data_IF_998812519458
#
_entry.id   IF_998812519458
#
_cell.length_a   1.000
_cell.length_b   1.000
_cell.length_c   1.000
_cell.angle_alpha   90.00
_cell.angle_beta   90.00
_cell.angle_gamma   90.00
#
_symmetry.space_group_name_H-M   'P 1'
#
loop_
_entity.id
_entity.type
_entity.pdbx_description
1 polymer ?
#
# COMPACT_ATOMS: atom_id res chain seq x y z
N UNK A 1 27.19 -3.83 5.38
CA UNK A 1 25.99 -3.76 4.64
C UNK A 1 25.61 -4.90 3.89
N UNK A 2 24.59 -6.01 4.52
CA UNK A 2 23.95 -7.33 3.85
C UNK A 2 23.29 -6.39 2.44
N UNK A 3 23.72 -6.94 1.58
CA UNK A 3 22.95 -6.55 0.25
C UNK A 3 22.05 -7.54 0.20
N UNK A 4 20.43 -6.84 0.14
CA UNK A 4 19.70 -7.91 0.63
C UNK A 4 19.21 -7.75 -0.85
N UNK A 5 19.44 -9.11 -0.89
CA UNK A 5 18.97 -9.39 -2.49
C UNK A 5 17.54 -9.25 -2.93
N UNK A 6 17.18 -8.80 -4.20
CA UNK A 6 15.86 -8.67 -3.93
C UNK A 6 15.11 -10.50 -4.20
N UNK A 7 14.00 -10.56 -3.42
CA UNK A 7 13.21 -11.82 -3.73
C UNK A 7 13.16 -12.68 -5.43
N UNK A 8 13.03 -13.77 -4.76
CA UNK A 8 13.06 -14.40 -6.28
C UNK A 8 12.28 -14.13 -7.29
N UNK A 9 11.01 -13.89 -6.59
CA UNK A 9 9.95 -14.02 -7.45
C UNK A 9 10.01 -12.55 -8.06
N UNK A 10 10.36 -11.45 -7.61
CA UNK A 10 10.59 -10.39 -8.66
C UNK A 10 11.14 -10.55 -9.29
N UNK A 11 12.48 -10.91 -9.15
CA UNK A 11 13.37 -11.34 -10.39
C UNK A 11 12.68 -12.41 -11.69
N UNK A 12 12.14 -13.20 -11.40
CA UNK A 12 11.52 -13.97 -12.52
C UNK A 12 10.24 -13.28 -13.05
N UNK A 13 9.63 -12.48 -12.77
CA UNK A 13 8.22 -11.85 -13.49
C UNK A 13 8.80 -10.67 -13.76
N UNK A 14 9.49 -9.56 -13.57
CA UNK A 14 10.03 -8.33 -13.32
C UNK A 14 11.62 -8.17 -14.30
N UNK A 15 11.87 -9.24 -13.97
CA UNK A 15 13.36 -9.06 -14.57
C UNK A 15 14.12 -8.44 -13.83
N UNK A 16 15.06 -8.19 -14.63
CA UNK A 16 16.00 -6.83 -14.30
C UNK A 16 15.20 -5.15 -14.27
N UNK A 17 13.87 -5.08 -14.39
CA UNK A 17 12.92 -3.93 -14.86
C UNK A 17 13.69 -3.07 -13.22
N UNK A 18 13.26 -3.63 -11.49
CA UNK A 18 13.24 -2.93 -10.83
C UNK A 18 14.85 -3.11 -10.02
N UNK A 19 15.60 -3.19 -11.27
CA UNK A 19 17.25 -3.04 -10.81
C UNK A 19 17.79 -2.13 -12.38
N UNK A 20 16.56 -1.69 -13.10
CA UNK A 20 17.37 -0.56 -14.00
C UNK A 20 17.18 0.79 -13.67
N UNK A 21 17.69 1.72 -13.61
CA UNK A 21 17.64 2.98 -13.34
C UNK A 21 16.47 3.54 -14.47
N UNK A 22 17.43 3.36 -15.39
CA UNK A 22 16.71 3.95 -17.05
C UNK A 22 15.11 3.34 -16.98
N UNK A 23 15.13 2.04 -17.06
CA UNK A 23 13.71 1.54 -16.88
C UNK A 23 12.58 2.00 -16.01
N UNK A 24 12.81 2.49 -14.96
CA UNK A 24 12.24 2.64 -13.58
C UNK A 24 12.33 4.48 -13.93
N UNK A 25 13.51 5.26 -14.50
CA UNK A 25 13.10 6.98 -14.81
C UNK A 25 11.90 7.03 -15.44
N UNK A 26 11.73 5.99 -16.85
CA UNK A 26 11.15 5.82 -17.70
C UNK A 26 9.92 5.85 -17.50
N UNK A 27 9.44 4.38 -16.79
CA UNK A 27 7.99 4.11 -15.63
C UNK A 27 7.45 5.37 -15.28
N UNK A 28 8.59 6.26 -14.14
CA UNK A 28 8.21 7.10 -13.57
C UNK A 28 7.16 8.80 -14.39
N UNK A 29 7.48 8.59 -15.39
CA UNK A 29 7.05 9.51 -16.75
C UNK A 29 5.21 9.77 -16.40
N UNK A 30 4.83 11.12 -16.55
CA UNK A 30 3.48 11.32 -15.84
C UNK A 30 2.70 10.74 -16.88
N UNK A 31 2.91 10.66 -18.03
CA UNK A 31 1.73 10.21 -19.40
C UNK A 31 1.84 8.78 -19.23
N UNK A 32 2.94 7.92 -18.96
CA UNK A 32 2.83 6.78 -18.73
C UNK A 32 2.23 6.16 -17.66
N UNK A 33 2.12 6.80 -16.73
CA UNK A 33 1.18 6.59 -15.37
C UNK A 33 0.10 6.83 -15.74
N UNK A 34 -0.60 7.94 -15.74
CA UNK A 34 -1.87 8.21 -17.00
C UNK A 34 -2.25 7.25 -17.94
N UNK A 35 -1.18 6.71 -18.75
CA UNK A 35 -2.08 5.52 -19.77
C UNK A 35 -1.82 4.07 -18.83
N UNK A 36 -1.24 3.43 -18.19
CA UNK A 36 -1.21 2.60 -17.09
C UNK A 36 -2.57 2.77 -16.14
N UNK A 37 -2.97 3.68 -15.94
CA UNK A 37 -3.89 3.91 -14.69
C UNK A 37 -4.96 4.42 -15.75
N UNK A 38 -4.96 4.12 -17.11
CA UNK A 38 -6.01 4.50 -17.78
C UNK A 38 -7.19 5.80 -17.16
N UNK A 39 -5.93 6.46 -16.85
CA UNK A 39 -6.86 8.06 -16.24
C UNK A 39 -7.00 8.19 -14.84
N UNK A 40 -6.73 6.80 -14.39
CA UNK A 40 -7.85 7.21 -13.02
C UNK A 40 -6.25 7.13 -11.44
N UNK A 41 -5.50 7.68 -12.20
CA UNK A 41 -4.13 7.74 -10.90
C UNK A 41 -4.60 8.92 -10.18
N UNK A 42 -5.15 9.67 -10.71
CA UNK A 42 -5.91 10.87 -9.58
C UNK A 42 -6.75 10.72 -8.92
N UNK A 43 -7.44 9.85 -9.39
CA UNK A 43 -8.90 9.57 -8.20
C UNK A 43 -8.31 8.73 -7.08
N UNK A 44 -7.89 7.76 -7.79
CA UNK A 44 -6.75 6.82 -6.58
C UNK A 44 -6.45 7.31 -5.93
N UNK A 45 -5.25 8.36 -5.85
CA UNK A 45 -4.63 9.75 -5.37
C UNK A 45 -5.30 10.33 -4.19
N UNK A 46 -6.44 10.53 -4.70
CA UNK A 46 -7.42 11.33 -3.79
C UNK A 46 -8.13 10.25 -3.08
N UNK A 47 -8.49 8.90 -3.13
CA UNK A 47 -9.35 8.37 -2.53
C UNK A 47 -8.38 7.62 -1.26
N UNK A 48 -6.77 7.49 -1.53
CA UNK A 48 -5.66 8.04 -0.37
C UNK A 48 -5.81 8.63 0.16
N UNK A 49 -5.49 9.71 -0.15
CA UNK A 49 -5.52 11.20 0.64
C UNK A 49 -6.62 11.76 1.88
N UNK A 50 -7.79 11.00 1.10
CA UNK A 50 -8.69 11.24 1.90
C UNK A 50 -8.93 10.49 3.45
N UNK A 51 -7.53 9.15 3.78
CA UNK A 51 -7.58 8.57 4.56
C UNK A 51 -6.31 8.97 5.48
N UNK A 52 -6.02 10.21 4.89
CA UNK A 52 -5.17 10.64 5.47
C UNK A 52 -4.95 12.13 6.23
N UNK A 53 -4.51 12.63 7.63
CA UNK A 53 -4.94 13.65 7.85
C UNK A 53 -3.49 14.32 8.41
N UNK A 54 -3.70 15.58 8.42
CA UNK A 54 -2.29 16.68 8.87
C UNK A 54 -1.48 15.95 9.59
N UNK A 55 -0.44 16.00 10.03
CA UNK A 55 0.10 15.27 10.95
C UNK A 55 0.73 14.21 11.20
N UNK A 56 0.01 13.25 10.48
CA UNK A 56 -0.28 11.52 10.71
C UNK A 56 0.92 10.94 10.47
N UNK A 57 1.53 10.25 11.37
CA UNK A 57 2.28 9.47 11.41
C UNK A 57 1.95 7.76 10.14
N UNK A 58 3.09 8.40 8.71
CA UNK A 58 2.46 7.25 7.56
C UNK A 58 3.20 6.92 7.36
N UNK A 59 3.14 5.16 7.26
CA UNK A 59 4.21 4.09 6.29
C UNK A 59 4.12 3.78 5.10
N UNK A 60 4.54 3.68 4.59
CA UNK A 60 4.33 3.51 2.89
C UNK A 60 4.74 1.98 2.75
N UNK A 61 4.41 0.55 2.25
CA UNK A 61 5.14 -0.47 2.08
C UNK A 61 5.11 -0.27 0.04
N UNK A 62 6.42 -0.14 -0.04
CA UNK A 62 6.82 -0.25 -1.68
C UNK A 62 6.82 1.05 -1.94
N UNK A 63 7.89 1.99 -2.75
CA UNK A 63 7.81 2.95 -3.58
C UNK A 63 7.37 3.05 -4.90
N UNK A 64 6.22 4.05 -4.87
CA UNK A 64 5.66 4.59 -6.12
C UNK A 64 5.98 5.29 -7.13
N UNK A 65 5.42 4.91 -7.94
CA UNK A 65 5.89 5.73 -9.64
C UNK A 65 4.92 7.04 -9.24
N UNK A 66 5.11 8.37 -10.31
CA UNK A 66 4.25 9.12 -10.19
C UNK A 66 4.20 9.99 -9.35
N UNK A 67 3.11 10.64 -8.74
CA UNK A 67 2.67 11.77 -8.12
C UNK A 67 1.96 11.10 -6.11
N UNK A 68 1.93 9.94 -6.00
CA UNK A 68 1.20 9.48 -5.10
C UNK A 68 2.25 9.83 -3.93
N UNK A 69 3.49 9.72 -4.06
CA UNK A 69 4.59 9.87 -2.65
C UNK A 69 4.70 11.51 -2.25
N UNK A 70 4.31 12.30 -3.45
CA UNK A 70 4.65 13.37 -3.70
C UNK A 70 3.06 14.05 -2.46
N UNK A 71 2.08 14.09 -3.30
CA UNK A 71 0.64 14.20 -2.87
C UNK A 71 0.49 13.47 -1.05
N UNK A 72 0.93 12.51 -0.43
CA UNK A 72 0.97 12.14 0.62
C UNK A 72 1.79 13.21 1.32
N UNK A 73 3.07 13.18 1.13
CA UNK A 73 4.37 14.22 1.68
C UNK A 73 3.32 15.97 1.83
N UNK A 74 2.59 16.37 0.78
CA UNK A 74 1.93 17.17 0.81
C UNK A 74 0.74 17.27 2.16
N UNK A 75 0.04 16.14 2.04
CA UNK A 75 -0.92 15.98 2.63
C UNK A 75 -0.88 16.02 4.10
N UNK A 76 0.45 14.88 5.01
CA UNK A 76 0.64 15.27 5.65
C UNK A 76 1.27 16.24 6.83
N UNK A 77 2.04 17.10 5.75
CA UNK A 77 2.52 18.53 5.60
C UNK A 77 3.78 18.59 6.67
N UNK A 78 4.13 19.24 7.06
CA UNK A 78 5.85 19.60 7.82
C UNK A 78 6.11 18.56 9.16
N UNK A 79 4.91 18.82 9.82
CA UNK A 79 4.75 18.05 10.70
C UNK A 79 4.24 16.70 11.48
N UNK A 80 4.21 15.97 9.88
CA UNK A 80 3.85 14.57 9.95
C UNK A 80 5.38 13.77 9.97
N UNK A 81 5.06 12.72 9.76
CA UNK A 81 5.93 11.56 9.05
C UNK A 81 5.85 10.63 8.26
N UNK A 82 6.44 10.19 7.10
CA UNK A 82 6.07 9.78 6.15
C UNK A 82 7.67 8.64 5.80
N UNK A 83 7.13 7.95 6.32
CA UNK A 83 8.13 6.20 6.10
C UNK A 83 8.13 5.68 4.80
N UNK A 84 8.57 5.53 4.14
CA UNK A 84 8.75 4.45 3.03
C UNK A 84 9.85 3.07 2.86
N UNK A 85 8.95 2.29 2.95
CA UNK A 85 10.05 0.80 2.93
C UNK A 85 9.78 0.15 1.46
N UNK A 86 11.40 0.19 0.82
CA UNK A 86 11.34 -0.99 -0.63
C UNK A 86 12.43 -1.69 -0.22
N UNK A 87 12.46 -3.35 -0.86
CA UNK A 87 13.57 -4.18 -0.93
C UNK A 87 14.31 -3.43 -1.96
N UNK A 88 13.92 -3.06 -3.36
CA UNK A 88 15.02 -2.61 -4.04
C UNK A 88 15.59 -1.30 -3.62
N UNK A 89 17.17 -1.41 -3.17
CA UNK A 89 18.10 -0.04 -3.31
C UNK A 89 17.75 0.96 -4.15
N UNK A 90 17.80 0.67 -5.41
CA UNK A 90 17.40 1.64 -6.80
C UNK A 90 16.02 2.20 -6.58
N UNK A 91 15.01 1.75 -6.01
CA UNK A 91 13.63 2.31 -5.74
C UNK A 91 13.68 3.32 -4.62
N UNK A 92 14.52 3.53 -3.90
CA UNK A 92 14.95 3.56 -2.78
C UNK A 92 15.77 4.71 -3.43
N UNK A 93 16.48 4.56 -3.95
CA UNK A 93 17.09 6.04 -4.25
C UNK A 93 16.87 6.56 -5.52
N UNK A 94 16.05 6.07 -6.45
CA UNK A 94 15.21 7.01 -7.28
C UNK A 94 14.19 7.94 -6.35
N UNK A 95 13.80 7.33 -5.56
CA UNK A 95 12.23 8.08 -4.87
C UNK A 95 13.04 9.52 -3.53
N UNK A 96 14.10 9.01 -3.38
CA UNK A 96 15.42 10.03 -2.24
C UNK A 96 15.64 10.93 -3.42
N UNK A 97 16.25 10.42 -4.58
CA UNK A 97 16.56 11.39 -5.58
C UNK A 97 15.55 12.48 -5.93
N UNK A 98 14.48 11.84 -6.34
CA UNK A 98 13.42 13.05 -6.80
C UNK A 98 12.77 13.52 -5.61
N UNK A 99 12.60 13.13 -4.55
CA UNK A 99 11.93 13.65 -3.18
C UNK A 99 12.82 14.44 -2.23
N UNK A 100 13.47 14.10 -1.78
CA UNK A 100 14.67 13.84 -0.41
C UNK A 100 14.88 15.24 -0.29
N UNK A 101 15.62 16.44 -1.35
CA UNK A 101 15.58 17.88 -0.90
C UNK A 101 14.66 18.68 -0.95
N UNK A 102 13.00 17.91 -1.35
CA UNK A 102 12.18 18.76 -1.43
C UNK A 102 10.97 18.56 -0.10
N UNK A 103 11.09 17.19 0.65
CA UNK A 103 10.46 16.69 1.58
C UNK A 103 10.88 16.06 2.90
N UNK A 104 11.83 16.98 3.66
CA UNK A 104 12.08 16.48 5.10
C UNK A 104 11.83 15.11 5.69
N UNK A 105 10.68 15.24 6.08
CA UNK A 105 9.53 14.52 6.73
C UNK A 105 9.91 12.70 5.78
N UNK A 106 10.14 12.23 4.94
CA UNK A 106 10.53 11.33 4.12
C UNK A 106 11.69 10.82 4.63
N UNK A 107 11.39 9.48 5.46
CA UNK A 107 12.39 8.42 5.77
C UNK A 107 12.09 7.54 4.70
N UNK A 108 13.41 7.07 4.30
CA UNK A 108 13.50 5.85 3.16
C UNK A 108 14.11 4.71 4.02
N UNK A 109 13.44 3.57 4.14
CA UNK A 109 14.14 2.50 4.58
C UNK A 109 13.96 1.32 3.71
N UNK A 110 15.39 0.98 3.81
CA UNK A 110 15.94 -0.84 2.70
C UNK A 110 15.34 -1.51 3.62
N UNK A 111 14.07 -2.22 3.37
CA UNK A 111 13.32 -3.07 4.16
C UNK A 111 12.57 -4.33 3.06
N UNK A 112 11.98 -5.40 3.53
CA UNK A 112 11.32 -6.34 2.88
C UNK A 112 9.67 -5.97 3.73
N UNK A 113 9.12 -5.35 3.10
CA UNK A 113 7.58 -5.60 3.46
C UNK A 113 6.71 -6.16 4.23
N UNK A 114 7.31 -7.55 4.21
CA UNK A 114 6.78 -8.73 5.12
C UNK A 114 7.27 -8.72 6.56
N UNK A 115 7.93 -8.13 6.47
CA UNK A 115 8.80 -7.27 8.06
C UNK A 115 7.64 -6.35 8.79
N UNK A 116 7.46 -6.55 9.92
CA UNK A 116 6.62 -5.64 10.41
C UNK A 116 7.84 -4.39 10.92
N UNK A 117 7.39 -3.47 11.37
CA UNK A 117 8.09 -2.35 11.89
C UNK A 117 7.19 -1.98 13.22
N UNK A 118 7.37 -0.88 14.08
CA UNK A 118 7.18 -0.95 15.55
C UNK A 118 5.60 -0.44 15.11
N UNK A 119 4.71 -0.52 16.29
CA UNK A 119 3.41 -0.63 16.18
C UNK A 119 2.74 1.30 16.30
N UNK A 120 3.38 1.71 15.33
CA UNK A 120 3.15 3.57 15.96
C UNK A 120 2.79 4.48 14.90
N UNK A 121 2.14 3.95 13.39
CA UNK A 121 1.87 4.55 12.15
C UNK A 121 0.06 4.71 12.85
N UNK A 122 -0.03 5.92 12.48
CA UNK A 122 -1.79 6.05 12.15
C UNK A 122 -2.19 5.59 11.13
N UNK A 123 -1.46 5.85 10.00
CA UNK A 123 -1.94 5.17 8.79
C UNK A 123 -0.94 4.07 8.25
N UNK A 124 -1.27 3.13 7.73
CA UNK A 124 0.10 2.19 6.62
C UNK A 124 -0.60 2.07 5.64
N UNK A 125 0.03 2.53 4.34
CA UNK A 125 -0.49 2.68 2.83
C UNK A 125 0.54 1.54 2.32
N UNK A 126 -0.75 0.88 1.40
CA UNK A 126 -0.06 -0.33 0.32
C UNK A 126 -1.00 0.63 -1.16
N UNK A 127 0.24 0.88 -1.53
CA UNK A 127 -0.78 1.77 -2.95
C UNK A 127 0.60 0.92 -4.41
N UNK A 128 -0.73 0.10 -4.41
CA UNK A 128 -0.66 -0.93 -5.89
C UNK A 128 0.91 -1.61 -5.49
N UNK A 129 0.79 -2.46 -4.53
CA UNK A 129 1.61 -3.23 -3.91
C UNK A 129 0.96 -4.46 -4.03
N UNK A 130 -0.15 -4.76 -3.93
CA UNK A 130 -0.68 -6.58 -3.74
C UNK A 130 -0.58 -7.03 -5.10
N UNK A 131 -1.11 -6.64 -5.83
CA UNK A 131 -0.60 -7.13 -7.62
C UNK A 131 -0.12 -7.86 -8.37
N UNK A 132 1.84 -7.34 -7.36
CA UNK A 132 2.97 -7.34 -7.57
C UNK A 132 3.69 -8.87 -6.74
N UNK A 133 2.86 -9.34 -5.86
CA UNK A 133 3.68 -10.51 -5.19
C UNK A 133 2.76 -11.55 -4.87
N UNK A 134 3.25 -12.93 -4.83
CA UNK A 134 2.68 -13.81 -5.01
C UNK A 134 1.80 -14.28 -3.43
N UNK A 135 0.50 -15.28 -3.50
CA UNK A 135 -0.61 -15.14 -2.50
C UNK A 135 0.24 -15.32 -0.86
N UNK A 136 1.37 -15.76 -1.08
CA UNK A 136 1.86 -15.80 0.58
C UNK A 136 2.61 -15.11 0.67
N UNK A 137 3.36 -14.19 0.18
CA UNK A 137 4.30 -12.51 0.11
C UNK A 137 2.08 -11.48 0.63
N UNK A 138 1.75 -11.58 0.02
CA UNK A 138 0.18 -10.71 0.33
C UNK A 138 0.01 -10.70 1.64
N UNK A 139 0.24 -12.46 2.02
CA UNK A 139 -0.52 -12.83 3.45
C UNK A 139 0.30 -12.10 4.69
N UNK A 140 1.80 -12.52 4.15
CA UNK A 140 2.65 -11.75 4.89
C UNK A 140 2.80 -10.22 4.98
N UNK A 141 2.46 -9.67 3.68
CA UNK A 141 2.48 -8.25 3.77
C UNK A 141 1.08 -7.80 4.57
N UNK A 142 0.21 -8.04 4.41
CA UNK A 142 -0.74 -7.22 5.24
C UNK A 142 -0.83 -7.84 6.42
N UNK A 143 -0.36 -8.71 7.03
CA UNK A 143 0.03 -8.74 8.53
C UNK A 143 0.81 -7.68 8.85
N UNK A 144 2.07 -7.88 8.32
CA UNK A 144 2.87 -6.96 8.63
C UNK A 144 2.52 -5.70 9.18
N UNK A 145 1.65 -5.38 7.79
CA UNK A 145 0.98 -3.88 7.95
C UNK A 145 0.01 -3.52 8.99
N UNK A 146 -0.56 -4.59 9.67
CA UNK A 146 -1.13 -4.68 10.48
C UNK A 146 -0.51 -4.71 11.61
N UNK A 147 0.46 -5.55 12.22
CA UNK A 147 1.35 -5.33 13.38
C UNK A 147 1.65 -3.64 13.36
N UNK A 148 2.35 -3.13 12.44
CA UNK A 148 2.68 -1.74 12.16
C UNK A 148 1.67 -0.54 12.40
N UNK A 149 0.38 -1.05 12.29
CA UNK A 149 -0.54 0.09 12.69
C UNK A 149 -0.94 0.06 14.10
N UNK A 150 -0.53 1.68 14.71
CA UNK A 150 -1.20 1.63 16.09
C UNK A 150 -2.32 1.64 16.63
N UNK A 151 -2.59 1.33 17.94
CA UNK A 151 -4.23 1.83 17.98
C UNK A 151 -4.91 2.45 17.86
N UNK A 152 -6.33 2.20 17.34
CA UNK A 152 -7.13 3.86 16.59
C UNK A 152 -6.63 4.35 15.44
N UNK A 153 -5.60 3.46 14.69
CA UNK A 153 -5.21 3.50 12.99
C UNK A 153 -5.36 2.86 12.21
N UNK A 154 -5.01 2.67 11.03
CA UNK A 154 -5.36 2.03 9.70
C UNK A 154 -4.76 1.39 8.84
N UNK A 155 -5.50 0.33 8.37
CA UNK A 155 -4.12 0.02 6.82
C UNK A 155 -5.44 0.46 5.99
N UNK A 156 -4.44 0.89 4.85
CA UNK A 156 -5.04 1.30 3.69
C UNK A 156 -4.16 0.70 2.55
N UNK A 157 -5.09 -0.04 1.71
CA UNK A 157 -5.32 -0.57 0.42
C UNK A 157 -5.71 -0.03 -0.70
N UNK A 158 -4.66 0.18 -1.99
CA UNK A 158 -5.61 0.74 -3.29
C UNK A 158 -4.91 -0.23 -3.75
N UNK A 159 -5.53 -0.96 -4.55
CA UNK A 159 -5.30 -2.10 -5.66
C UNK A 159 -6.14 -2.51 -6.71
N UNK A 160 -5.80 -3.30 -7.70
CA UNK A 160 -6.92 -3.96 -8.50
C UNK A 160 -8.05 -4.83 -8.21
N UNK A 161 -8.75 -4.72 -8.29
CA UNK A 161 -10.18 -5.77 -7.86
C UNK A 161 -10.93 -6.05 -9.79
N UNK A 162 -11.30 -7.11 -9.71
CA UNK A 162 -12.03 -7.56 -10.35
C UNK A 162 -13.37 -6.65 -11.36
N UNK A 163 -12.92 -6.21 -12.48
CA UNK A 163 -13.70 -5.51 -13.37
C UNK A 163 -15.29 -5.59 -13.36
N UNK A 164 -16.29 -4.78 -13.14
CA UNK A 164 -17.38 -5.22 -13.72
C UNK A 164 -17.63 -6.20 -14.88
N UNK A 165 -18.96 -7.20 -14.73
CA UNK A 165 -19.18 -8.01 -15.67
C UNK A 165 -19.20 -7.20 -17.01
N UNK A 166 -19.83 -6.29 -17.02
CA UNK A 166 -20.08 -5.14 -18.33
C UNK A 166 -19.25 -3.98 -18.37
N UNK A 167 -18.01 -4.20 -18.14
CA UNK A 167 -17.08 -2.68 -18.30
C UNK A 167 -16.42 -3.40 -19.53
N UNK A 168 -16.34 -2.78 -20.45
CA UNK A 168 -15.82 -2.88 -21.28
C UNK A 168 -14.64 -3.34 -21.79
N UNK A 169 -13.21 -2.44 -20.98
CA UNK A 169 -11.93 -3.36 -21.35
C UNK A 169 -12.06 -4.91 -20.10
N UNK A 170 -12.84 -5.40 -19.56
CA UNK A 170 -12.72 -6.60 -18.33
C UNK A 170 -11.84 -7.58 -19.49
N UNK A 171 -11.89 -8.07 -20.36
CA UNK A 171 -11.29 -8.97 -21.52
C UNK A 171 -9.62 -8.67 -21.74
N UNK A 172 -9.60 -6.91 -22.33
CA UNK A 172 -8.14 -6.41 -22.62
C UNK A 172 -7.25 -6.75 -21.03
N UNK A 173 -7.89 -6.12 -19.87
CA UNK A 173 -7.26 -6.42 -18.62
C UNK A 173 -7.01 -7.52 -18.39
N UNK A 174 -7.95 -8.32 -17.81
CA UNK A 174 -7.72 -9.93 -17.75
C UNK A 174 -6.69 -9.96 -18.55
N UNK A 175 -6.21 -10.57 -19.79
CA UNK A 175 -5.06 -10.50 -21.04
C UNK A 175 -4.37 -9.76 -20.33
N UNK A 176 -4.27 -9.00 -20.34
CA UNK A 176 -2.62 -8.07 -19.90
C UNK A 176 -2.52 -8.29 -18.92
N UNK A 177 -2.77 -8.47 -17.31
CA UNK A 177 -2.76 -8.88 -16.08
C UNK A 177 -1.90 -10.70 -16.44
N UNK A 178 -2.49 -11.40 -17.16
CA UNK A 178 -1.73 -12.91 -17.85
C UNK A 178 -0.77 -12.81 -17.92
N UNK A 179 -0.62 -11.98 -18.92
CA UNK A 179 1.33 -11.93 -20.21
C UNK A 179 2.19 -10.73 -18.73
N UNK A 180 1.54 -10.04 -18.36
CA UNK A 180 2.85 -9.27 -17.48
C UNK A 180 2.58 -8.61 -16.19
N UNK A 181 1.37 -9.11 -15.48
CA UNK A 181 0.94 -9.14 -13.45
C UNK A 181 0.35 -10.34 -12.94
N UNK A 182 0.86 -11.54 -13.17
CA UNK A 182 0.39 -12.94 -13.05
C UNK A 182 -0.03 -12.50 -11.75
N UNK A 183 -0.10 -12.28 -10.79
CA UNK A 183 -0.45 -12.30 -9.39
C UNK A 183 -1.78 -11.21 -8.95
N UNK A 184 -2.00 -10.44 -10.01
CA UNK A 184 -3.26 -9.63 -9.79
C UNK A 184 -4.47 -10.24 -10.15
N UNK A 185 -5.00 -11.28 -11.03
CA UNK A 185 -5.83 -12.05 -11.21
C UNK A 185 -6.49 -12.85 -9.74
N UNK A 186 -5.08 -12.94 -8.59
CA UNK A 186 -5.41 -13.57 -7.54
C UNK A 186 -6.34 -12.50 -6.27
N UNK A 187 -6.10 -11.17 -7.31
CA UNK A 187 -6.92 -9.64 -6.30
C UNK A 187 -8.51 -9.94 -7.06
N UNK A 188 -8.95 -10.74 -8.17
CA UNK A 188 -10.49 -10.53 -8.38
C UNK A 188 -10.51 -12.08 -8.10
N UNK A 189 -10.48 -13.10 -8.05
CA UNK A 189 -10.66 -14.32 -7.16
C UNK A 189 -11.13 -14.29 -5.89
N UNK A 190 -10.17 -13.03 -5.02
CA UNK A 190 -10.14 -13.39 -3.86
C UNK A 190 -10.28 -11.88 -3.08
N UNK A 191 -11.15 -12.10 -2.02
CA UNK A 191 -11.03 -10.68 -1.27
C UNK A 191 -9.71 -10.42 -0.29
N UNK A 192 -9.32 -9.04 -0.30
CA UNK A 192 -8.40 -8.93 0.65
C UNK A 192 -8.30 -9.44 1.88
N UNK A 193 -9.57 -9.61 2.53
CA UNK A 193 -9.50 -9.78 3.82
C UNK A 193 -9.57 -11.44 3.96
N UNK A 194 -9.06 -12.99 3.27
CA UNK A 194 -8.93 -14.00 2.55
C UNK A 194 -7.46 -13.78 3.27
N UNK A 195 -6.23 -13.14 2.51
CA UNK A 195 -4.89 -13.33 3.16
C UNK A 195 -4.92 -12.81 4.46
N UNK A 196 -5.90 -12.02 5.25
CA UNK A 196 -5.34 -11.96 6.91
C UNK A 196 -5.81 -12.99 7.97
N UNK A 197 -4.54 -13.85 9.22
CA UNK A 197 -5.41 -14.30 9.49
C UNK A 197 -5.70 -13.42 11.07
N UNK A 198 -6.82 -14.00 11.20
CA UNK A 198 -8.06 -13.11 12.19
C UNK A 198 -9.08 -12.10 11.62
N UNK A 199 -9.24 -12.02 10.76
CA UNK A 199 -9.98 -11.47 9.58
C UNK A 199 -10.95 -10.69 10.92
N UNK A 200 -11.46 -11.77 11.76
CA UNK A 200 -12.96 -10.99 12.53
C UNK A 200 -12.27 -10.08 13.44
N UNK A 201 -10.93 -10.05 13.89
CA UNK A 201 -10.79 -8.91 14.50
C UNK A 201 -10.98 -7.54 14.35
N UNK A 202 -11.16 -7.44 12.80
CA UNK A 202 -10.85 -6.10 12.13
C UNK A 202 -12.07 -5.69 11.74
N UNK A 203 -12.27 -4.67 11.17
CA UNK A 203 -13.34 -3.82 10.72
C UNK A 203 -12.95 -3.68 8.92
N UNK A 204 -13.47 -3.89 8.12
CA UNK A 204 -13.29 -4.16 6.47
C UNK A 204 -14.41 -2.94 6.08
N UNK A 205 -13.77 -1.87 5.33
CA UNK A 205 -14.48 -1.12 4.31
C UNK A 205 -14.06 -1.05 3.64
N UNK A 206 -14.99 -1.46 2.21
CA UNK A 206 -14.65 -1.57 0.44
C UNK A 206 -14.71 -0.58 -0.14
N UNK A 207 -14.48 0.23 -0.95
CA UNK A 207 -15.21 0.90 -1.99
C UNK A 207 -14.00 0.38 -3.26
N UNK A 208 -15.38 0.87 -4.22
CA UNK A 208 -14.87 -0.17 -6.14
C UNK A 208 -14.64 1.49 -6.65
N UNK A 209 -13.82 1.57 -7.44
CA UNK A 209 -13.39 2.84 -8.65
C UNK A 209 -13.75 2.22 -9.56
N UNK A 210 -13.64 3.38 -11.04
CA UNK A 210 -13.57 2.59 -12.29
C UNK A 210 -14.39 1.42 -12.82
N UNK A 211 -15.98 1.27 -12.67
CA UNK A 211 -15.96 -0.11 -12.94
C UNK A 211 -15.63 -1.36 -12.26
N UNK A 212 -15.26 -0.83 -11.46
CA UNK A 212 -14.98 -2.30 -9.77
C UNK A 212 -13.28 -2.54 -10.16
N UNK A 213 -12.80 -1.81 -11.17
CA UNK A 213 -11.03 -1.74 -11.77
C UNK A 213 -9.77 -2.29 -10.17
N UNK A 214 -10.60 -1.14 -9.69
CA UNK A 214 -9.92 -0.38 -8.68
C UNK A 214 -10.79 -0.71 -7.11
N UNK A 215 -9.84 -1.30 -6.24
CA UNK A 215 -10.75 -1.20 -4.63
C UNK A 215 -9.41 -0.56 -3.92
N UNK A 216 -10.41 0.53 -2.92
CA UNK A 216 -10.10 0.86 -2.12
C UNK A 216 -10.28 0.05 -0.54
N UNK A 217 -9.15 -0.50 0.26
CA UNK A 217 -10.08 -1.57 1.11
C UNK A 217 -9.27 -0.10 2.73
N UNK A 218 -10.01 -0.15 3.41
CA UNK A 218 -9.39 0.15 4.69
C UNK A 218 -9.98 -0.63 6.26
N UNK A 219 -8.72 -0.93 6.67
CA UNK A 219 -9.07 -2.43 7.45
C UNK A 219 -8.44 -1.75 9.00
N UNK A 220 -9.41 -1.84 9.77
CA UNK A 220 -9.25 -0.85 11.64
C UNK A 220 -9.84 -2.04 12.17
N UNK A 221 -8.28 -2.33 13.63
CA UNK A 221 -8.56 -3.05 14.30
C UNK A 221 -10.25 -3.07 15.23
N UNK A 222 -10.69 -3.84 15.83
CA UNK A 222 -11.78 -3.97 16.31
C UNK A 222 -11.78 -3.46 17.30
N UNK A 223 -12.23 -2.16 18.32
CA UNK A 223 -11.94 -1.97 19.84
C UNK A 223 -12.44 -3.46 20.79
N UNK A 224 -12.14 -3.76 21.94
CA UNK A 224 -12.03 -5.19 22.57
C UNK A 224 -12.73 -4.04 23.66
N UNK A 225 -14.53 -4.46 23.62
CA UNK A 225 -15.33 -3.82 24.83
C UNK A 225 -14.64 -4.43 26.19
N UNK A 226 -13.75 -5.34 26.01
CA UNK A 226 -13.50 -6.02 27.29
C UNK A 226 -12.58 -5.00 28.52
N UNK A 227 -11.81 -3.94 27.00
CA UNK A 227 -10.98 -3.30 27.57
C UNK A 227 -12.01 -2.04 28.37
N UNK A 228 -12.98 -1.43 28.10
CA UNK A 228 -14.16 -0.56 28.11
C UNK A 228 -14.63 -0.96 30.08
N UNK A 229 -15.02 -2.90 29.65
CA UNK A 229 -15.49 -3.18 31.38
C UNK A 229 -14.20 -2.89 32.42
N UNK A 230 -13.33 -2.73 32.17
CA UNK A 230 -11.75 -2.99 33.17
C UNK A 230 -11.99 -1.55 33.94
N UNK A 231 -11.82 -0.64 33.18
CA UNK A 231 -12.00 0.82 33.42
C UNK A 231 -13.44 1.47 34.38
N UNK A 232 -14.34 0.71 34.18
CA UNK A 232 -15.27 1.15 34.83
C UNK A 232 -15.96 0.81 36.28
N UNK A 233 -14.94 -0.63 36.52
CA UNK A 233 -15.04 -0.55 38.20
C UNK A 233 -14.16 0.37 39.49
N UNK A 234 -13.56 1.10 38.93
CA UNK A 234 -12.80 2.36 39.80
C UNK A 234 -14.13 2.86 40.21
N UNK A 235 -15.28 1.73 41.45
CA UNK A 235 -16.04 2.27 42.43
C UNK A 235 -15.36 3.52 42.94
N UNK A 236 -15.77 4.48 43.23
CA UNK A 236 -15.70 5.80 44.52
C UNK A 236 -16.65 4.98 45.29
N UNK A 237 -15.53 4.33 46.37
CA UNK A 237 -16.50 4.37 47.64
C UNK A 237 -16.22 5.33 48.83
N UNK A 238 -16.95 6.19 49.53
CA UNK A 238 -17.38 7.19 50.24
C UNK A 238 -16.69 6.97 51.00
#
# INVERSE_FOLDING_TARGET
MENKRLPIYIKEIYGDFYNNEKLCNWADKPWLRTLCSLGNNVKLIDATLKEICQGDKVLQLGCTFGMQMEQTALRIGKYGQYDVIDVSNIQIARCKAKYGNLYSQIGYIHQNANEPLKNNYDVVLLYMLLHEVPQVQKAKILNAALESVREGGKVVVIDYHEPAKWHPLRYFVRMFNRLYQPFAEMLWDREIASFVKDKNKYIWRRSLYFGGMYQKVIINKKFDDALLKKDSFVAYHP
#
